data_IF_644633105890
#
_entry.id   IF_644633105890
#
_cell.length_a   1.000
_cell.length_b   1.000
_cell.length_c   1.000
_cell.angle_alpha   90.00
_cell.angle_beta   90.00
_cell.angle_gamma   90.00
#
_symmetry.space_group_name_H-M   'P 1'
#
loop_
_entity.id
_entity.type
_entity.pdbx_description
1 polymer ?
#
# COMPACT_ATOMS: atom_id res chain seq x y z
N UNK A 1 -6.01 -10.42 -16.42
CA UNK A 1 -6.10 -8.97 -15.72
C UNK A 1 -6.84 -7.76 -16.40
N UNK A 2 -8.01 -7.58 -16.18
CA UNK A 2 -8.67 -6.22 -16.43
C UNK A 2 -8.31 -5.37 -15.46
N UNK A 3 -8.15 -3.83 -16.11
CA UNK A 3 -7.70 -2.83 -15.53
C UNK A 3 -9.19 -1.63 -15.06
N UNK A 4 -9.38 -1.38 -14.12
CA UNK A 4 -10.20 -0.22 -14.28
C UNK A 4 -9.35 0.86 -13.03
N UNK A 5 -9.71 2.28 -13.63
CA UNK A 5 -9.07 3.84 -13.38
C UNK A 5 -10.37 4.35 -12.44
N UNK A 6 -9.49 4.71 -10.95
CA UNK A 6 -10.23 5.56 -9.60
C UNK A 6 -10.97 6.21 -10.88
N UNK A 7 -11.23 7.36 -11.86
CA UNK A 7 -11.75 7.73 -11.73
C UNK A 7 -12.92 7.34 -13.03
N UNK A 8 -12.64 6.27 -13.88
CA UNK A 8 -14.03 5.29 -14.11
C UNK A 8 -14.98 5.46 -13.43
N UNK A 9 -16.68 5.16 -14.17
CA UNK A 9 -17.32 4.50 -13.47
C UNK A 9 -17.49 3.56 -12.74
N UNK A 10 -18.07 3.75 -11.59
CA UNK A 10 -17.73 2.29 -10.87
C UNK A 10 -19.01 1.32 -11.08
N UNK A 11 -19.80 1.16 -12.30
CA UNK A 11 -20.59 0.29 -12.77
C UNK A 11 -19.72 -0.59 -13.23
N UNK A 12 -18.85 0.10 -13.84
CA UNK A 12 -18.10 -1.10 -14.69
C UNK A 12 -17.33 -2.73 -13.71
N UNK A 13 -17.56 -1.76 -12.50
CA UNK A 13 -16.49 -3.18 -11.84
C UNK A 13 -16.90 -4.33 -11.57
N UNK A 14 -18.77 -4.78 -11.49
CA UNK A 14 -19.14 -5.80 -11.79
C UNK A 14 -18.80 -6.59 -13.24
N UNK A 15 -18.91 -5.93 -13.81
CA UNK A 15 -18.53 -6.67 -15.61
C UNK A 15 -17.59 -6.94 -15.44
N UNK A 16 -16.31 -6.28 -15.13
CA UNK A 16 -14.86 -7.02 -14.99
C UNK A 16 -15.09 -8.02 -13.97
N UNK A 17 -15.09 -8.08 -12.88
CA UNK A 17 -15.49 -8.91 -11.93
C UNK A 17 -15.44 -10.36 -12.45
N UNK A 18 -16.87 -9.99 -13.99
CA UNK A 18 -17.29 -11.58 -14.38
C UNK A 18 -16.30 -11.57 -15.31
N UNK A 19 -15.71 -10.82 -16.07
CA UNK A 19 -14.84 -11.22 -17.10
C UNK A 19 -13.38 -11.88 -16.89
N UNK A 20 -12.54 -10.89 -15.95
CA UNK A 20 -11.13 -11.43 -15.15
C UNK A 20 -11.14 -11.93 -14.08
N UNK A 21 -10.06 -12.70 -14.00
CA UNK A 21 -9.68 -13.39 -12.55
C UNK A 21 -9.26 -12.57 -11.52
N UNK A 22 -8.50 -11.58 -11.89
CA UNK A 22 -7.89 -10.46 -11.06
C UNK A 22 -8.23 -9.32 -12.04
N UNK A 23 -9.05 -8.48 -11.19
CA UNK A 23 -9.37 -6.61 -11.94
C UNK A 23 -8.07 -5.80 -10.86
N UNK A 24 -7.36 -5.04 -11.77
CA UNK A 24 -6.70 -4.23 -11.18
C UNK A 24 -7.15 -2.85 -10.93
N UNK A 25 -7.27 -2.30 -10.22
CA UNK A 25 -7.65 -0.63 -9.66
C UNK A 25 -6.54 0.07 -10.07
N UNK A 26 -6.20 0.82 -10.72
CA UNK A 26 -5.59 2.08 -11.29
C UNK A 26 -5.44 3.62 -10.94
N UNK A 27 -4.70 4.40 -11.32
CA UNK A 27 -5.10 6.19 -11.08
C UNK A 27 -5.22 6.13 -9.57
N UNK A 28 -4.65 5.55 -8.72
CA UNK A 28 -4.87 6.09 -7.07
C UNK A 28 -3.66 6.51 -6.45
N UNK A 29 -2.30 6.75 -7.11
CA UNK A 29 -0.96 6.80 -6.67
C UNK A 29 -1.47 8.57 -6.57
N UNK A 30 -2.04 9.42 -7.71
CA UNK A 30 -2.22 10.60 -7.43
C UNK A 30 -3.10 11.36 -6.24
N UNK A 31 -4.13 10.27 -5.44
CA UNK A 31 -4.92 10.20 -4.73
C UNK A 31 -4.38 10.38 -3.32
N UNK A 32 -3.03 9.21 -3.17
CA UNK A 32 -2.55 9.03 -2.39
C UNK A 32 -1.30 10.18 -2.16
N UNK A 33 -1.13 10.74 -2.39
CA UNK A 33 0.06 11.45 -2.68
C UNK A 33 -0.09 12.79 -1.64
N UNK A 34 0.58 13.24 -0.68
CA UNK A 34 0.34 14.69 0.16
C UNK A 34 1.45 15.29 0.41
N UNK A 35 1.44 16.74 -0.27
CA UNK A 35 2.48 17.61 0.23
C UNK A 35 1.91 18.59 1.44
N UNK A 36 0.54 19.28 1.40
CA UNK A 36 0.38 20.17 2.44
C UNK A 36 -0.60 19.18 3.12
N UNK A 37 -1.03 19.90 4.51
CA UNK A 37 -1.78 19.50 5.31
C UNK A 37 -3.42 19.44 5.01
N UNK A 38 -3.88 19.93 4.31
CA UNK A 38 -5.08 19.99 3.19
C UNK A 38 -5.16 18.50 2.80
N UNK A 39 -4.01 18.52 1.81
CA UNK A 39 -4.13 17.52 0.75
C UNK A 39 -3.59 16.10 1.81
N UNK A 40 -3.38 16.16 2.95
CA UNK A 40 -3.23 15.05 3.93
C UNK A 40 -4.48 14.37 4.49
N UNK A 41 -5.55 15.32 4.48
CA UNK A 41 -6.49 14.98 5.02
C UNK A 41 -7.31 14.46 3.94
N UNK A 42 -7.44 15.13 2.62
CA UNK A 42 -8.10 14.54 2.06
C UNK A 42 -7.36 12.97 0.90
N UNK A 43 -5.92 13.41 0.48
CA UNK A 43 -5.56 11.64 1.27
C UNK A 43 -6.00 11.02 2.03
N UNK A 44 -6.28 11.12 3.11
CA UNK A 44 -7.28 10.03 4.23
C UNK A 44 -8.15 9.44 3.50
N UNK A 45 -8.77 10.64 2.85
CA UNK A 45 -10.74 10.53 3.05
C UNK A 45 -10.63 9.42 0.99
N UNK A 46 -10.07 9.84 0.57
CA UNK A 46 -9.62 9.42 -0.56
C UNK A 46 -9.35 7.59 -0.61
N UNK A 47 -8.10 7.30 0.72
CA UNK A 47 -7.58 6.20 1.12
C UNK A 47 -8.55 5.73 1.84
N UNK A 48 -9.81 5.93 2.39
CA UNK A 48 -10.73 5.18 3.22
C UNK A 48 -11.70 4.75 2.14
N UNK A 49 -11.91 5.92 0.94
CA UNK A 49 -12.94 5.03 -0.12
C UNK A 49 -12.82 4.07 -0.66
N UNK A 50 -11.00 4.25 -1.34
CA UNK A 50 -10.53 3.11 -1.58
C UNK A 50 -10.52 1.68 -0.52
N UNK A 51 -10.55 1.57 0.64
CA UNK A 51 -10.24 0.64 1.35
C UNK A 51 -11.75 -0.07 1.53
N UNK A 52 -12.82 0.56 2.10
CA UNK A 52 -13.94 0.43 1.90
C UNK A 52 -14.72 -0.13 0.15
N UNK A 53 -13.87 0.47 -0.97
CA UNK A 53 -14.39 -0.21 -2.29
C UNK A 53 -13.63 -1.88 -2.34
N UNK A 54 -12.30 -2.46 -1.57
CA UNK A 54 -11.16 -2.76 -1.80
C UNK A 54 -11.80 -4.23 -0.61
N UNK A 55 -12.96 -3.47 0.36
CA UNK A 55 -13.17 -4.81 1.35
C UNK A 55 -15.04 -5.26 0.76
N UNK A 56 -15.55 -4.26 -0.13
CA UNK A 56 -17.20 -4.35 -0.76
C UNK A 56 -16.57 -5.69 -1.79
N UNK A 57 -15.32 -5.31 -2.61
CA UNK A 57 -15.32 -6.84 -3.47
C UNK A 57 -14.64 -7.47 -3.02
N UNK A 58 -13.76 -7.66 -1.76
CA UNK A 58 -13.69 -8.90 -1.25
C UNK A 58 -14.80 -9.63 -0.60
N UNK A 59 -15.36 -8.91 -0.17
CA UNK A 59 -17.00 -9.73 0.83
C UNK A 59 -17.30 -10.52 -0.43
N UNK A 60 -17.61 -9.27 -1.76
CA UNK A 60 -18.17 -9.85 -3.13
C UNK A 60 -17.90 -11.20 -3.93
N UNK A 61 -16.26 -11.32 -4.30
CA UNK A 61 -15.50 -11.48 -4.66
C UNK A 61 -14.58 -12.69 -4.58
N UNK A 62 -14.56 -12.35 -3.12
CA UNK A 62 -13.00 -12.65 -2.60
C UNK A 62 -11.69 -12.11 -3.30
N UNK A 63 -10.39 -12.24 -2.80
CA UNK A 63 -9.07 -11.56 -3.21
C UNK A 63 -9.09 -11.87 -5.06
N UNK A 64 -9.74 -10.97 -5.40
CA UNK A 64 -9.77 -10.53 -6.79
C UNK A 64 -8.67 -9.14 -7.26
N UNK A 65 -8.86 -8.33 -6.42
CA UNK A 65 -8.01 -6.89 -6.73
C UNK A 65 -6.53 -7.32 -7.02
N UNK A 66 -6.05 -6.18 -7.85
CA UNK A 66 -4.73 -5.88 -7.66
C UNK A 66 -4.63 -4.59 -7.44
N UNK A 67 -3.83 -3.98 -6.60
CA UNK A 67 -3.68 -2.43 -6.48
C UNK A 67 -2.58 -1.61 -7.00
N UNK A 68 -2.43 -0.81 -8.40
CA UNK A 68 -1.45 -0.51 -9.18
C UNK A 68 -0.83 0.88 -8.40
N UNK A 69 0.74 0.78 -8.51
CA UNK A 69 0.98 1.68 -7.55
C UNK A 69 1.20 2.31 -5.73
N UNK A 70 0.84 1.09 -5.43
CA UNK A 70 0.39 1.36 -3.43
C UNK A 70 1.88 2.18 -3.08
N UNK A 71 2.24 2.51 -3.13
CA UNK A 71 3.44 3.56 -2.39
C UNK A 71 3.20 4.33 -1.03
N UNK A 72 1.89 3.83 0.01
CA UNK A 72 1.91 4.22 1.27
C UNK A 72 1.66 3.32 1.95
N UNK A 73 2.34 3.47 3.51
CA UNK A 73 2.51 2.11 3.99
C UNK A 73 0.93 1.79 5.06
N UNK A 74 0.52 2.48 5.44
CA UNK A 74 -0.67 2.42 6.03
C UNK A 74 -1.44 1.73 4.87
N UNK A 75 -1.64 1.92 3.75
CA UNK A 75 -2.32 1.51 2.62
C UNK A 75 -1.81 -0.51 2.39
N UNK A 76 -0.51 -0.23 2.04
CA UNK A 76 0.18 -1.67 2.02
C UNK A 76 -0.68 -2.64 3.17
N UNK A 77 -0.43 -2.16 4.69
CA UNK A 77 -0.95 -2.39 5.71
C UNK A 77 -2.25 -3.36 5.60
N UNK A 78 -3.29 -2.12 5.67
CA UNK A 78 -4.73 -2.18 5.43
C UNK A 78 -4.81 -2.73 4.37
N UNK A 79 -5.14 -2.92 3.08
CA UNK A 79 -5.16 -3.43 1.85
C UNK A 79 -4.80 -4.61 2.05
N UNK A 80 -3.28 -5.63 2.31
CA UNK A 80 -3.22 -6.36 2.54
C UNK A 80 -4.01 -7.93 1.91
N UNK A 81 -5.00 -8.09 3.45
CA UNK A 81 -5.66 -8.82 3.87
C UNK A 81 -6.87 -8.83 3.15
N UNK A 82 -7.12 -7.97 2.04
CA UNK A 82 -8.62 -8.17 1.21
C UNK A 82 -8.19 -7.82 -0.45
N UNK A 83 -7.08 -7.68 -0.96
CA UNK A 83 -6.32 -7.70 -2.23
C UNK A 83 -5.61 -8.91 -2.55
N UNK A 84 -5.15 -9.86 -3.58
CA UNK A 84 -4.72 -10.45 -4.01
C UNK A 84 -3.41 -10.18 -4.42
N UNK A 85 -3.10 -8.43 -4.82
CA UNK A 85 -2.02 -8.45 -4.55
C UNK A 85 -1.54 -6.98 -5.06
N UNK A 86 -0.72 -6.08 -4.31
CA UNK A 86 -0.21 -5.04 -4.89
C UNK A 86 1.41 -4.88 -5.03
N UNK A 87 1.15 -3.52 -6.57
CA UNK A 87 2.66 -3.47 -6.47
C UNK A 87 3.21 -2.13 -5.40
N UNK A 88 3.96 -1.93 -5.41
CA UNK A 88 4.53 -1.05 -4.73
C UNK A 88 6.03 -0.25 -5.21
N UNK A 89 6.37 0.61 -5.33
CA UNK A 89 7.91 1.19 -5.40
C UNK A 89 8.96 1.78 -4.44
N UNK A 90 8.05 1.14 -3.43
CA UNK A 90 8.40 1.86 -1.95
C UNK A 90 10.23 1.37 -1.45
N UNK A 91 10.45 0.20 -2.02
CA UNK A 91 11.55 -0.51 -2.18
C UNK A 91 13.00 0.17 -2.80
N UNK A 92 12.11 1.07 -3.82
CA UNK A 92 13.42 2.05 -4.58
C UNK A 92 13.44 3.53 -3.63
N UNK A 93 12.56 3.31 -2.71
CA UNK A 93 12.60 4.94 -2.21
C UNK A 93 14.13 5.16 -1.66
N UNK A 94 15.23 5.04 -1.27
CA UNK A 94 16.23 5.05 -0.67
C UNK A 94 17.32 5.83 -1.75
N UNK A 95 17.02 5.24 -3.00
CA UNK A 95 17.53 6.11 -4.16
C UNK A 95 17.05 7.39 -4.63
N UNK A 96 15.25 7.73 -4.26
CA UNK A 96 14.77 8.85 -4.73
C UNK A 96 14.70 9.74 -3.73
N UNK A 97 15.07 9.17 -2.66
CA UNK A 97 14.57 10.53 -1.65
C UNK A 97 15.52 9.94 -0.20
N UNK A 98 16.58 8.66 -0.28
CA UNK A 98 17.04 8.43 1.14
C UNK A 98 16.39 8.20 2.18
N UNK A 99 15.46 7.76 1.93
CA UNK A 99 14.43 7.10 3.50
C UNK A 99 14.47 5.68 2.85
N UNK A 100 14.44 4.94 3.75
CA UNK A 100 14.73 3.62 4.06
C UNK A 100 12.71 3.09 4.43
N UNK A 101 12.34 1.80 4.15
CA UNK A 101 11.06 1.19 4.64
C UNK A 101 11.79 0.35 5.30
N UNK A 102 10.96 -0.10 6.41
CA UNK A 102 11.54 -0.93 7.55
C UNK A 102 10.20 -1.19 8.54
N UNK A 103 10.33 -2.56 9.11
CA UNK A 103 9.31 -2.91 9.90
C UNK A 103 9.57 -2.77 11.33
N UNK A 104 8.85 -1.65 12.07
CA UNK A 104 8.78 -0.95 13.50
C UNK A 104 9.03 -2.55 14.71
N UNK A 105 9.25 -1.79 15.85
CA UNK A 105 9.12 -3.11 16.84
C UNK A 105 7.79 -3.11 17.11
N UNK A 106 6.59 -2.57 17.21
CA UNK A 106 5.31 -2.78 17.03
C UNK A 106 5.01 -3.25 15.94
N UNK A 107 5.23 -3.94 14.69
CA UNK A 107 4.74 -4.80 13.69
C UNK A 107 4.30 -4.10 12.46
N UNK A 108 4.36 -2.78 12.64
CA UNK A 108 3.86 -1.99 11.18
C UNK A 108 5.01 -1.88 10.44
N UNK A 109 4.79 -1.32 9.09
CA UNK A 109 5.65 -0.96 8.34
C UNK A 109 5.99 0.92 8.65
N UNK A 110 7.82 1.11 8.94
CA UNK A 110 7.82 2.47 8.87
C UNK A 110 8.71 3.03 7.51
N UNK A 111 8.82 4.34 7.91
CA UNK A 111 9.96 5.15 7.08
C UNK A 111 10.09 6.07 7.36
N UNK A 112 11.95 6.17 7.06
CA UNK A 112 12.67 6.96 8.07
C UNK A 112 14.11 7.81 6.99
N UNK A 113 14.59 8.66 7.05
CA UNK A 113 16.06 8.97 6.48
C UNK A 113 16.94 7.97 7.19
N UNK A 114 17.39 7.19 6.13
CA UNK A 114 18.85 6.54 5.87
C UNK A 114 20.06 6.78 7.13
N UNK A 115 19.99 7.76 7.32
CA UNK A 115 20.71 8.70 7.75
C UNK A 115 20.46 8.93 9.51
N UNK A 116 19.51 8.42 9.69
CA UNK A 116 18.65 8.50 11.73
C UNK A 116 18.65 7.16 11.68
N UNK A 117 19.00 5.87 10.57
CA UNK A 117 19.08 4.74 11.12
C UNK A 117 20.56 4.17 11.44
N UNK A 118 20.83 3.77 12.42
CA UNK A 118 22.24 3.36 13.17
C UNK A 118 22.82 2.58 12.18
N UNK A 119 21.99 1.27 11.48
CA UNK A 119 22.56 0.47 10.89
C UNK A 119 22.56 0.78 9.17
N UNK A 120 22.04 1.59 8.98
CA UNK A 120 21.91 1.82 7.34
C UNK A 120 23.07 3.10 7.18
N UNK A 121 23.39 3.62 7.98
CA UNK A 121 24.69 4.45 7.49
C UNK A 121 25.69 4.20 6.41
N UNK A 122 25.97 3.21 6.91
CA UNK A 122 27.40 2.68 6.02
C UNK A 122 26.73 2.18 4.78
N UNK A 123 25.51 1.56 4.79
CA UNK A 123 24.95 1.13 3.32
C UNK A 123 24.81 1.95 1.91
N UNK A 124 25.16 1.33 1.07
CA UNK A 124 24.91 1.92 -0.46
C UNK A 124 23.63 2.16 -0.48
N UNK A 125 22.77 2.69 -1.65
CA UNK A 125 21.45 2.95 -2.11
C UNK A 125 21.17 1.70 -2.60
N UNK A 126 22.08 0.84 -3.28
CA UNK A 126 21.55 -0.11 -3.79
C UNK A 126 21.22 -1.34 -2.67
N UNK A 127 22.13 -1.54 -1.43
CA UNK A 127 21.87 -2.22 -0.11
C UNK A 127 20.62 -1.64 1.15
N UNK A 128 20.35 -0.70 0.66
CA UNK A 128 19.12 0.10 1.16
C UNK A 128 17.81 0.22 0.64
N UNK A 129 18.23 -0.03 -0.96
CA UNK A 129 17.01 -0.85 -1.42
C UNK A 129 16.33 -2.17 -1.15
N UNK A 130 17.39 -3.18 -1.15
CA UNK A 130 17.34 -4.80 -1.28
C UNK A 130 16.53 -4.63 1.11
N UNK A 131 17.54 -3.76 1.50
CA UNK A 131 16.36 -4.08 2.81
C UNK A 131 15.06 -3.77 2.98
N UNK A 132 15.31 -2.68 2.27
CA UNK A 132 13.62 -2.05 2.07
C UNK A 132 12.52 -2.88 1.23
N UNK A 133 13.60 -3.90 0.93
CA UNK A 133 12.19 -4.99 -0.21
C UNK A 133 12.15 -5.82 0.83
N UNK A 134 13.33 -5.91 1.10
CA UNK A 134 13.38 -7.57 2.51
C UNK A 134 12.26 -7.19 3.63
N UNK A 135 11.80 -6.09 4.32
CA UNK A 135 11.14 -5.72 4.94
C UNK A 135 9.98 -5.69 4.93
N UNK A 136 9.53 -5.10 3.23
CA UNK A 136 8.17 -5.21 2.89
C UNK A 136 7.68 -6.47 2.80
N UNK A 137 8.36 -7.15 1.92
CA UNK A 137 8.41 -8.54 1.91
C UNK A 137 7.76 -9.60 3.15
N UNK A 138 8.75 -9.47 4.19
CA UNK A 138 8.46 -9.44 5.48
C UNK A 138 7.45 -9.39 6.22
N UNK A 139 7.11 -8.66 5.80
CA UNK A 139 5.72 -7.66 6.69
C UNK A 139 4.43 -8.31 5.71
N UNK A 140 4.62 -8.45 4.73
CA UNK A 140 3.76 -9.41 3.56
C UNK A 140 3.61 -11.20 4.01
N UNK A 141 4.24 -11.72 4.25
CA UNK A 141 4.60 -12.97 4.73
C UNK A 141 4.23 -13.20 5.50
N UNK A 142 4.00 -12.65 6.67
CA UNK A 142 3.96 -12.75 8.38
C UNK A 142 2.12 -13.20 8.09
N UNK A 143 1.81 -13.97 8.27
CA UNK A 143 0.42 -14.45 8.59
C UNK A 143 -0.46 -13.75 9.42
N UNK A 144 -1.16 -12.96 8.79
CA UNK A 144 -1.90 -12.01 10.01
C UNK A 144 -3.27 -12.69 10.51
N UNK A 145 -2.93 -12.45 12.01
CA UNK A 145 -3.55 -12.84 12.93
C UNK A 145 -4.71 -11.66 12.82
N UNK A 146 -5.80 -12.06 12.88
CA UNK A 146 -6.95 -11.30 12.83
C UNK A 146 -7.21 -9.77 12.92
N UNK A 147 -8.09 -8.77 12.11
CA UNK A 147 -7.58 -7.37 11.76
C UNK A 147 -7.65 -6.80 13.12
N UNK A 148 -5.88 -6.43 12.75
CA UNK A 148 -5.27 -5.66 13.44
C UNK A 148 -6.22 -3.91 14.11
N UNK A 149 -6.85 -4.14 15.25
CA UNK A 149 -7.36 -3.15 15.87
C UNK A 149 -7.28 -2.00 15.69
N UNK A 150 -7.23 -0.70 14.85
CA UNK A 150 -6.54 0.13 14.93
C UNK A 150 -7.01 1.37 15.84
N UNK A 151 -6.02 1.00 16.77
CA UNK A 151 -6.41 2.12 17.97
C UNK A 151 -6.33 3.33 17.80
N UNK A 152 -7.57 3.94 17.09
CA UNK A 152 -8.00 5.31 17.24
C UNK A 152 -7.52 6.14 18.36
N UNK A 153 -6.71 6.43 17.94
CA UNK A 153 -6.10 7.82 19.21
C UNK A 153 -6.29 9.15 18.94
N UNK A 154 -7.46 9.50 20.20
CA UNK A 154 -8.51 10.45 20.56
C UNK A 154 -7.78 11.81 20.26
#
# INVERSE_FOLDING_TARGET
MAVWQWSASPRLLPVLMQWADVVGIGGCQPWLKARSKAEKQQRTENFEALNDLCRALYQRYGPRTHIFGNCWERSIEELAPVVASSDTSHWITPKRSGCMVFQHDRGHLAKAPARVLSEAKEWSSDERCVESAKAIAAFLDEPGDAPRKVHRSG
#
